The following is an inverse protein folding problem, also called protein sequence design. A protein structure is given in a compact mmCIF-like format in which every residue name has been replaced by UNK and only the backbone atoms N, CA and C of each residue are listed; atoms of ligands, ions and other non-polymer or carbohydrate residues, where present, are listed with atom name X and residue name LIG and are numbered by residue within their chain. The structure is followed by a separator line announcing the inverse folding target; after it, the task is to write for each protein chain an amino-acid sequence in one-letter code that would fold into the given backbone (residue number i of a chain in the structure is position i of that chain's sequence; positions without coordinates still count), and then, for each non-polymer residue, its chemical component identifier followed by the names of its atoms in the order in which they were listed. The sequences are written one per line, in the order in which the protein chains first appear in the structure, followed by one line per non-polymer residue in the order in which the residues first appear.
data_IF_248725349657
#
_entry.id   IF_248725349657
#
_cell.length_a   1.000
_cell.length_b   1.000
_cell.length_c   1.000
_cell.angle_alpha   90.00
_cell.angle_beta   90.00
_cell.angle_gamma   90.00
#
_symmetry.space_group_name_H-M   'P 1'
#
loop_
_entity.id
_entity.type
_entity.pdbx_description
1 polymer ?
#
# COMPACT_ATOMS: atom_id res chain seq x y z
N UNK A 1 -20.34 19.28 8.38
CA UNK A 1 -19.40 17.99 8.03
C UNK A 1 -18.86 17.47 7.00
N UNK A 2 -18.27 16.85 6.85
CA UNK A 2 -17.55 16.99 5.40
C UNK A 2 -18.43 15.87 4.94
N UNK A 3 -18.72 16.00 3.65
CA UNK A 3 -19.59 14.87 3.07
C UNK A 3 -18.28 13.84 2.51
N UNK A 4 -18.72 12.26 2.21
CA UNK A 4 -17.87 11.47 0.93
C UNK A 4 -17.44 11.76 -0.06
N UNK A 5 -18.30 12.45 -0.52
CA UNK A 5 -17.91 13.26 -2.18
C UNK A 5 -17.13 14.09 -1.85
N UNK A 6 -17.16 15.49 -0.76
CA UNK A 6 -16.12 16.17 -0.55
C UNK A 6 -15.07 15.18 -0.84
N UNK A 7 -14.43 14.55 -0.04
CA UNK A 7 -13.37 14.01 0.10
C UNK A 7 -12.80 12.97 -1.64
N UNK A 8 -13.95 12.71 -1.87
CA UNK A 8 -13.17 11.72 -2.83
C UNK A 8 -13.21 13.07 -4.20
N UNK A 9 -13.46 14.39 -4.11
CA UNK A 9 -13.27 15.13 -5.17
C UNK A 9 -11.59 15.73 -4.87
N UNK A 10 -11.76 15.75 -3.55
CA UNK A 10 -10.23 16.23 -3.00
C UNK A 10 -9.59 15.26 -3.56
N UNK A 11 -9.44 14.10 -3.47
CA UNK A 11 -8.46 12.96 -3.75
C UNK A 11 -8.66 13.34 -5.08
N UNK A 12 -9.22 12.83 -5.88
CA UNK A 12 -9.20 13.49 -7.58
C UNK A 12 -8.49 14.56 -8.17
N UNK A 13 -8.66 15.85 -7.20
CA UNK A 13 -8.11 17.18 -7.61
C UNK A 13 -7.16 16.69 -7.33
N UNK A 14 -6.92 16.17 -6.38
CA UNK A 14 -5.02 15.93 -5.75
C UNK A 14 -4.35 15.07 -6.81
N UNK A 15 -4.96 14.25 -7.32
CA UNK A 15 -4.60 13.06 -8.61
C UNK A 15 -4.35 13.69 -10.04
N UNK A 16 -5.35 14.83 -10.05
CA UNK A 16 -5.18 15.04 -11.22
C UNK A 16 -3.86 16.29 -11.21
N UNK A 17 -3.70 17.09 -10.46
CA UNK A 17 -2.58 17.96 -9.97
C UNK A 17 -1.21 17.30 -10.03
N UNK A 18 -0.90 15.94 -9.51
CA UNK A 18 0.36 15.00 -9.59
C UNK A 18 0.86 14.18 -11.26
N UNK A 19 -0.74 13.55 -11.44
CA UNK A 19 -0.51 13.13 -12.59
C UNK A 19 -1.36 13.46 -13.72
N UNK A 20 -0.86 15.02 -14.06
CA UNK A 20 -1.95 15.46 -15.24
C UNK A 20 -1.97 14.66 -16.63
N UNK A 21 -0.89 13.81 -17.04
CA UNK A 21 -1.17 13.03 -17.69
C UNK A 21 -2.59 11.36 -17.81
N UNK A 22 -2.68 11.61 -16.80
CA UNK A 22 -3.44 10.48 -16.37
C UNK A 22 -5.12 10.69 -15.63
N UNK A 23 -5.44 11.86 -16.31
CA UNK A 23 -6.41 13.12 -15.78
C UNK A 23 -7.76 12.30 -16.21
N UNK A 24 -8.69 11.96 -15.52
CA UNK A 24 -9.65 11.15 -15.78
C UNK A 24 -9.89 9.64 -16.26
N UNK A 25 -8.66 9.23 -15.17
CA UNK A 25 -8.32 7.49 -15.35
C UNK A 25 -8.75 7.45 -13.79
N UNK A 26 -8.58 6.22 -13.07
CA UNK A 26 -8.52 5.75 -11.87
C UNK A 26 -7.87 6.67 -10.75
N UNK A 27 -8.37 7.59 -10.15
CA UNK A 27 -7.52 8.18 -9.02
C UNK A 27 -7.45 7.92 -8.16
N UNK A 28 -6.65 8.27 -6.90
CA UNK A 28 -6.90 7.61 -5.67
C UNK A 28 -8.06 7.91 -4.96
N UNK A 29 -8.63 7.00 -4.05
CA UNK A 29 -9.26 7.28 -2.96
C UNK A 29 -8.87 7.32 -1.40
N UNK A 30 -9.50 7.47 -0.47
CA UNK A 30 -9.42 7.24 1.11
C UNK A 30 -9.25 5.68 1.06
N UNK A 31 -10.06 5.31 0.14
CA UNK A 31 -8.69 3.67 0.40
C UNK A 31 -7.59 3.02 0.22
N UNK A 32 -7.42 4.07 -0.67
CA UNK A 32 -5.72 4.19 -1.29
C UNK A 32 -5.00 4.72 -0.09
N UNK A 33 -5.36 5.59 0.74
CA UNK A 33 -4.48 6.40 2.08
C UNK A 33 -4.20 4.83 2.70
N UNK A 34 -5.22 4.33 3.40
CA UNK A 34 -5.09 2.98 3.74
C UNK A 34 -4.40 1.89 3.40
N UNK A 35 -4.22 1.19 2.09
CA UNK A 35 -3.02 0.87 1.23
C UNK A 35 -1.70 1.48 1.51
N UNK A 36 -1.80 2.45 1.51
CA UNK A 36 -0.43 3.15 1.67
C UNK A 36 0.18 3.37 2.78
N UNK A 37 -0.69 3.44 4.02
CA UNK A 37 -0.07 2.90 5.26
C UNK A 37 0.42 1.93 5.64
N UNK A 38 -0.52 0.81 5.21
CA UNK A 38 -0.30 -0.50 5.62
C UNK A 38 1.41 -0.77 4.65
N UNK A 39 1.71 0.01 3.57
CA UNK A 39 2.70 -0.37 2.43
C UNK A 39 3.62 0.22 3.52
N UNK A 40 3.79 1.65 3.87
CA UNK A 40 4.80 2.47 4.37
C UNK A 40 5.27 1.93 6.12
N UNK A 41 4.19 1.12 6.91
CA UNK A 41 4.96 0.64 7.59
C UNK A 41 5.79 -0.62 7.47
N UNK A 42 5.32 -1.10 6.14
CA UNK A 42 5.87 -2.59 6.02
C UNK A 42 7.51 -2.46 5.36
N UNK A 43 7.48 -0.90 4.80
CA UNK A 43 8.70 -0.42 4.51
C UNK A 43 9.38 -0.42 5.50
N UNK A 44 9.31 0.38 6.73
CA UNK A 44 9.62 0.82 7.80
C UNK A 44 10.06 -0.84 8.94
N UNK A 45 9.13 -1.86 8.32
CA UNK A 45 9.88 -3.08 8.78
C UNK A 45 8.98 -3.54 10.22
N UNK A 46 7.57 -3.24 10.09
CA UNK A 46 7.14 -3.38 11.14
C UNK A 46 6.55 -4.66 10.97
N UNK A 47 6.07 -5.59 11.86
CA UNK A 47 5.73 -6.83 11.62
C UNK A 47 4.22 -6.89 11.12
N UNK A 48 3.27 -7.86 10.89
CA UNK A 48 2.02 -7.76 9.79
C UNK A 48 0.94 -7.65 11.12
N UNK A 49 1.38 -8.44 12.16
CA UNK A 49 0.57 -8.07 13.61
C UNK A 49 0.71 -6.65 14.17
N UNK A 50 1.46 -5.69 14.01
CA UNK A 50 1.31 -4.48 13.85
C UNK A 50 1.06 -3.39 13.08
N UNK A 51 0.45 -3.99 11.91
CA UNK A 51 -0.01 -3.49 10.72
C UNK A 51 -1.32 -3.78 11.17
N UNK A 52 -1.71 -4.72 11.37
CA UNK A 52 -3.21 -5.21 11.37
C UNK A 52 -3.84 -4.54 12.76
N UNK A 53 -3.42 -4.49 13.81
CA UNK A 53 -3.47 -3.45 14.76
C UNK A 53 -3.65 -2.18 14.60
N UNK A 54 -2.86 -1.44 13.62
CA UNK A 54 -2.90 -0.09 13.49
C UNK A 54 -3.82 0.27 12.35
N UNK A 55 -4.44 -0.42 11.03
CA UNK A 55 -5.50 -0.60 10.30
C UNK A 55 -6.71 -1.44 10.76
N UNK A 56 -6.43 -1.33 12.01
CA UNK A 56 -7.94 -2.25 12.09
C UNK A 56 -8.56 -3.35 11.64
N UNK A 57 -7.54 -4.25 11.18
CA UNK A 57 -7.61 -5.34 10.03
C UNK A 57 -8.22 -6.75 11.34
N UNK A 58 -9.01 -7.62 11.18
CA UNK A 58 -9.31 -8.77 11.62
C UNK A 58 -8.55 -9.72 10.66
N UNK A 59 -8.14 -9.68 9.54
CA UNK A 59 -6.88 -10.80 8.56
C UNK A 59 -6.12 -10.62 8.29
N UNK A 60 -5.05 -11.72 8.75
CA UNK A 60 -3.81 -10.81 8.28
C UNK A 60 -3.34 -10.94 6.16
N UNK A 61 -4.48 -11.80 6.06
CA UNK A 61 -4.69 -12.23 4.36
C UNK A 61 -5.02 -10.79 3.57
N UNK A 62 -5.63 -9.81 4.30
CA UNK A 62 -5.73 -8.28 3.68
C UNK A 62 -4.45 -7.90 3.68
N UNK A 63 -3.63 -7.70 5.30
CA UNK A 63 -2.28 -6.96 4.98
C UNK A 63 -1.96 -7.77 4.22
N UNK A 64 -1.06 -8.74 3.98
CA UNK A 64 -0.63 -9.97 2.92
C UNK A 64 -0.71 -9.63 1.43
N UNK A 65 -2.01 -8.92 0.87
CA UNK A 65 -2.31 -8.44 -0.03
C UNK A 65 -2.26 -7.08 -0.43
N UNK A 66 -2.11 -6.22 0.41
CA UNK A 66 -1.23 -5.07 0.59
C UNK A 66 -0.22 -4.82 0.22
N UNK A 67 0.46 -5.42 0.75
CA UNK A 67 2.16 -5.15 1.10
C UNK A 67 3.19 -6.58 0.47
N UNK A 68 2.06 -7.00 -0.79
CA UNK A 68 2.68 -8.20 -1.68
C UNK A 68 3.84 -7.78 -2.24
N UNK A 69 3.72 -6.72 -2.84
CA UNK A 69 4.42 -6.27 -3.86
C UNK A 69 6.15 -5.26 -3.50
N UNK A 70 5.89 -4.70 -2.27
CA UNK A 70 7.34 -4.51 -1.63
C UNK A 70 7.78 -5.43 -1.07
N UNK A 71 7.16 -6.79 -0.64
CA UNK A 71 7.82 -8.15 0.22
C UNK A 71 8.61 -8.93 -1.10
N UNK A 72 8.12 -8.65 -2.08
CA UNK A 72 8.42 -9.35 -2.93
C UNK A 72 9.70 -9.76 -3.76
N UNK A 73 10.69 -8.67 -3.34
CA UNK A 73 11.95 -8.96 -2.96
C UNK A 73 12.63 -9.61 -1.96
N UNK A 74 11.82 -9.98 -0.82
CA UNK A 74 12.59 -10.78 0.46
C UNK A 74 11.92 -12.06 0.92
N UNK A 75 10.98 -12.19 -0.18
CA UNK A 75 10.58 -13.78 -0.33
C UNK A 75 11.74 -14.88 -0.09
N UNK A 76 11.48 -15.91 0.21
CA UNK A 76 12.55 -16.76 0.84
C UNK A 76 12.98 -17.34 -0.23
N UNK A 77 12.36 -18.01 -1.77
CA UNK A 77 12.74 -18.36 -2.68
C UNK A 77 13.78 -17.16 -3.34
N UNK A 78 13.37 -15.98 -3.51
CA UNK A 78 13.96 -14.61 -3.85
C UNK A 78 15.93 -14.90 -3.27
N UNK A 79 15.27 -14.88 -1.96
CA UNK A 79 16.64 -14.73 -1.21
C UNK A 79 18.02 -16.17 -1.26
N UNK A 80 17.42 -17.13 -1.23
CA UNK A 80 18.07 -18.29 -1.35
C UNK A 80 18.82 -18.04 -2.79
N UNK A 81 18.06 -18.00 -3.77
CA UNK A 81 18.98 -18.02 -5.53
C UNK A 81 19.72 -16.62 -5.58
N UNK A 82 19.69 -15.75 -4.72
CA UNK A 82 20.13 -14.38 -4.54
C UNK A 82 21.66 -14.88 -3.72
N UNK A 83 21.74 -15.96 -2.48
CA UNK A 83 22.93 -16.34 -1.82
C UNK A 83 23.23 -17.53 -2.58
N UNK A 84 22.63 -18.03 -3.24
CA UNK A 84 23.44 -19.18 -4.64
C UNK A 84 23.97 -18.74 -5.33
N UNK A 85 24.44 -17.53 -5.99
CA UNK A 85 24.87 -16.83 -7.00
C UNK A 85 25.71 -16.02 -6.75
N UNK A 86 25.70 -15.66 -5.23
CA UNK A 86 26.86 -14.66 -4.61
C UNK A 86 28.34 -15.42 -4.04
N UNK A 87 27.95 -16.89 -4.13
CA UNK A 87 29.23 -18.08 -3.79
C UNK A 87 29.63 -18.32 -5.00
#
# INVERSE_FOLDING_TARGET
MLSKNTLLRAFEAFWDELHPQEAGTRCWTGHSVRVGGAIELADAGYTHLQIMEMGNWSNAEMVSRYIRNIDAGKKAMTKFMREALDE
#
